data_IF_192851699114
#
_entry.id   IF_192851699114
#
_cell.length_a   1.000
_cell.length_b   1.000
_cell.length_c   1.000
_cell.angle_alpha   90.00
_cell.angle_beta   90.00
_cell.angle_gamma   90.00
#
_symmetry.space_group_name_H-M   'P 1'
#
loop_
_entity.id
_entity.type
_entity.pdbx_description
1 polymer ?
#
# COMPACT_ATOMS: atom_id res chain seq x y z
N UNK A 1 44.92 40.80 4.66
CA UNK A 1 44.70 39.19 4.54
C UNK A 1 44.60 38.33 5.53
N UNK A 2 44.69 38.87 6.57
CA UNK A 2 44.54 37.57 7.75
C UNK A 2 43.10 38.04 7.89
N UNK A 3 41.99 38.93 7.92
CA UNK A 3 40.70 39.29 8.39
C UNK A 3 40.02 38.95 7.30
N UNK A 4 40.43 39.19 5.81
CA UNK A 4 39.31 38.55 4.97
C UNK A 4 39.50 36.91 5.15
N UNK A 5 39.98 36.31 5.18
CA UNK A 5 40.06 34.65 5.74
C UNK A 5 39.53 34.54 6.53
N UNK A 6 39.20 35.48 7.95
CA UNK A 6 38.50 35.10 9.46
C UNK A 6 36.74 35.37 8.89
N UNK A 7 36.83 36.41 8.04
CA UNK A 7 35.12 36.64 7.22
C UNK A 7 34.94 35.42 6.31
N UNK A 8 36.11 34.72 5.86
CA UNK A 8 35.09 33.51 5.15
C UNK A 8 34.97 32.47 6.12
N UNK A 9 36.33 32.16 7.11
CA UNK A 9 35.56 31.37 7.64
C UNK A 9 34.11 30.91 8.69
N UNK A 10 33.97 32.68 9.11
CA UNK A 10 32.78 32.56 9.85
C UNK A 10 31.46 32.54 8.79
N UNK A 11 31.50 32.82 7.48
CA UNK A 11 30.41 32.45 6.24
C UNK A 11 30.46 31.32 6.19
N UNK A 12 30.98 30.22 6.05
CA UNK A 12 31.38 28.95 5.80
C UNK A 12 30.99 27.99 6.94
N UNK A 13 31.10 28.69 8.28
CA UNK A 13 30.75 27.73 9.64
C UNK A 13 29.00 28.22 9.64
N UNK A 14 28.25 29.41 9.30
CA UNK A 14 26.73 30.04 8.67
C UNK A 14 25.86 28.86 8.24
N UNK A 15 26.87 28.59 7.24
CA UNK A 15 26.16 27.84 5.82
C UNK A 15 25.75 26.32 6.40
N UNK A 16 27.06 25.89 7.14
CA UNK A 16 27.43 24.29 7.54
C UNK A 16 26.28 24.48 8.90
N UNK A 17 25.26 25.30 9.37
CA UNK A 17 24.07 25.17 10.28
C UNK A 17 22.90 25.19 9.57
N UNK A 18 23.00 25.24 8.27
CA UNK A 18 21.70 25.50 7.75
C UNK A 18 21.63 23.90 7.52
N UNK A 19 20.70 23.41 7.90
CA UNK A 19 20.17 21.83 7.68
C UNK A 19 18.90 22.51 6.93
N UNK A 20 19.09 22.00 5.84
CA UNK A 20 17.53 21.75 4.60
C UNK A 20 16.97 20.99 5.28
N UNK A 21 15.92 20.95 5.74
CA UNK A 21 15.00 19.86 6.33
C UNK A 21 14.04 19.93 4.71
N UNK A 22 14.65 18.89 3.73
CA UNK A 22 13.59 18.22 2.83
C UNK A 22 13.31 16.82 3.36
N UNK A 23 13.26 16.82 3.98
CA UNK A 23 13.00 15.03 4.58
C UNK A 23 11.58 14.31 4.63
N UNK A 24 10.60 14.45 3.68
CA UNK A 24 9.24 13.47 3.41
C UNK A 24 9.24 12.72 4.82
N UNK A 25 9.83 12.46 5.74
CA UNK A 25 9.69 12.22 7.39
C UNK A 25 9.61 10.56 6.90
N UNK A 26 10.76 9.62 5.92
CA UNK A 26 11.10 8.66 5.66
C UNK A 26 11.65 7.50 6.96
N UNK A 27 10.69 7.09 7.27
CA UNK A 27 11.53 5.45 8.23
C UNK A 27 12.41 7.05 9.17
N UNK A 28 11.78 8.11 10.04
CA UNK A 28 12.95 9.04 10.90
C UNK A 28 12.21 9.92 11.86
N UNK A 29 12.87 10.15 12.83
CA UNK A 29 12.10 10.28 14.57
C UNK A 29 11.92 12.30 14.45
N UNK A 30 11.60 13.08 13.44
CA UNK A 30 10.92 13.68 13.41
C UNK A 30 10.26 14.50 12.05
N UNK A 31 8.99 13.43 11.75
CA UNK A 31 8.01 13.94 11.05
C UNK A 31 6.60 13.48 11.69
N UNK A 32 6.09 14.62 11.81
CA UNK A 32 4.50 14.80 11.92
C UNK A 32 3.34 15.01 10.74
N UNK A 33 4.57 14.84 9.65
CA UNK A 33 3.61 14.45 8.18
C UNK A 33 4.04 16.36 7.85
N UNK A 34 4.88 16.28 6.35
CA UNK A 34 3.88 16.61 4.84
C UNK A 34 4.62 15.98 3.89
N UNK A 35 3.99 15.06 3.45
CA UNK A 35 3.91 14.72 1.72
C UNK A 35 3.03 15.79 1.05
N UNK A 36 3.53 17.00 -0.18
CA UNK A 36 3.01 17.74 -0.84
C UNK A 36 3.47 17.51 -2.22
N UNK A 37 2.53 17.06 -3.01
CA UNK A 37 2.56 17.30 -4.62
C UNK A 37 1.55 17.85 -5.18
N UNK A 38 2.20 19.06 -5.80
CA UNK A 38 1.49 20.35 -6.52
C UNK A 38 1.35 19.68 -8.53
N UNK A 39 1.22 18.55 -8.30
CA UNK A 39 0.91 17.68 -9.76
C UNK A 39 0.31 16.24 -9.54
N UNK A 40 0.90 15.33 -10.09
CA UNK A 40 -0.33 13.80 -10.26
C UNK A 40 0.99 13.16 -9.63
N UNK A 41 -0.10 11.93 -8.79
CA UNK A 41 0.81 11.18 -8.52
C UNK A 41 0.59 9.62 -9.13
N UNK A 42 2.02 9.13 -9.53
CA UNK A 42 1.71 8.05 -10.56
C UNK A 42 2.20 6.90 -9.40
N UNK A 43 1.52 5.89 -9.29
CA UNK A 43 2.02 4.71 -8.28
C UNK A 43 2.27 3.35 -9.30
N UNK A 44 2.97 2.34 -8.70
CA UNK A 44 3.25 1.16 -9.92
C UNK A 44 1.95 0.29 -10.14
N UNK A 45 1.57 0.20 -10.72
CA UNK A 45 0.75 -0.61 -11.22
C UNK A 45 0.94 -2.19 -11.48
N UNK A 46 0.65 -3.43 -10.49
CA UNK A 46 0.66 -5.07 -11.18
C UNK A 46 -0.71 -5.70 -11.38
N UNK A 47 -0.26 -6.27 -12.37
CA UNK A 47 -1.68 -7.64 -13.27
C UNK A 47 -1.32 -8.81 -12.20
N UNK A 48 -2.26 -9.55 -12.01
CA UNK A 48 -1.93 -10.82 -11.42
C UNK A 48 -2.69 -11.67 -12.14
N UNK A 49 -2.16 -12.68 -12.43
CA UNK A 49 -3.09 -13.92 -13.13
C UNK A 49 -3.80 -14.74 -12.31
N UNK A 50 -4.35 -15.60 -12.11
CA UNK A 50 -5.40 -16.83 -11.08
C UNK A 50 -4.32 -17.93 -11.40
N UNK A 51 -4.15 -18.66 -10.65
CA UNK A 51 -3.53 -19.88 -10.95
C UNK A 51 -4.16 -21.52 -11.63
N UNK A 52 -5.83 -20.90 -11.80
CA UNK A 52 -7.04 -21.74 -12.12
C UNK A 52 -7.43 -22.81 -11.49
N UNK A 53 -7.10 -22.41 -9.82
CA UNK A 53 -7.35 -23.64 -8.47
C UNK A 53 -7.99 -23.43 -8.15
N UNK A 54 -8.59 -22.13 -8.18
CA UNK A 54 -9.88 -21.58 -7.18
C UNK A 54 -10.30 -21.82 -6.16
N UNK A 55 -11.35 -21.93 -5.38
CA UNK A 55 -11.50 -21.83 -3.65
C UNK A 55 -10.41 -22.77 -2.90
N UNK A 56 -10.31 -23.64 -3.36
CA UNK A 56 -9.58 -24.91 -2.55
C UNK A 56 -8.19 -24.54 -3.18
N UNK A 57 -7.60 -23.91 -4.02
CA UNK A 57 -6.44 -24.21 -4.25
C UNK A 57 -5.42 -23.50 -4.11
N UNK A 58 -4.11 -23.08 -4.28
CA UNK A 58 -2.67 -22.58 -4.21
C UNK A 58 -3.38 -20.68 -3.92
N UNK A 59 -3.14 -20.02 -2.87
CA UNK A 59 -3.18 -18.35 -3.66
C UNK A 59 -1.90 -17.89 -3.86
N UNK A 60 -2.15 -16.89 -4.71
CA UNK A 60 -1.16 -15.99 -5.48
C UNK A 60 -0.86 -14.62 -4.70
N UNK A 61 0.61 -14.67 -4.35
CA UNK A 61 0.52 -13.59 -2.73
C UNK A 61 1.04 -12.21 -3.91
N UNK A 62 0.71 -11.31 -3.33
CA UNK A 62 0.24 -10.00 -3.54
C UNK A 62 1.45 -9.21 -2.58
N UNK A 63 2.63 -8.96 -3.88
CA UNK A 63 4.19 -8.49 -2.80
C UNK A 63 4.24 -7.38 -3.74
N UNK A 64 3.57 -6.53 -4.16
CA UNK A 64 4.69 -5.78 -5.20
C UNK A 64 3.55 -4.90 -5.95
N UNK A 65 3.41 -3.99 -5.82
CA UNK A 65 2.86 -2.31 -6.20
C UNK A 65 1.73 -1.93 -5.48
N UNK A 66 1.16 -0.66 -5.79
CA UNK A 66 0.21 -0.28 -5.32
C UNK A 66 -1.59 -0.18 -5.48
N UNK A 67 -1.27 -0.55 -6.95
CA UNK A 67 -2.44 -0.71 -8.12
C UNK A 67 -2.47 -2.14 -8.68
N UNK A 68 -2.86 -3.33 -8.12
CA UNK A 68 -3.46 -4.33 -8.18
C UNK A 68 -4.41 -5.00 -9.04
N UNK A 69 -4.30 -5.34 -10.53
CA UNK A 69 -5.66 -5.64 -11.00
C UNK A 69 -5.85 -7.22 -11.14
N UNK A 70 -6.25 -7.79 -10.64
CA UNK A 70 -6.34 -9.49 -10.26
C UNK A 70 -7.30 -9.88 -11.75
N UNK A 71 -6.71 -11.01 -12.33
CA UNK A 71 -7.21 -11.90 -13.18
C UNK A 71 -7.58 -13.29 -12.89
N UNK A 72 -8.72 -13.67 -12.04
CA UNK A 72 -8.65 -14.97 -12.21
C UNK A 72 -9.14 -15.74 -13.12
N UNK A 73 -8.90 -17.15 -13.73
CA UNK A 73 -8.50 -17.72 -14.42
C UNK A 73 -10.19 -18.85 -14.25
N UNK A 74 -10.22 -19.19 -13.17
CA UNK A 74 -11.84 -19.60 -12.70
C UNK A 74 -11.94 -19.45 -11.39
N UNK A 75 -13.76 -19.24 -10.94
CA UNK A 75 -14.09 -19.19 -9.96
C UNK A 75 -13.20 -19.10 -8.55
N UNK A 76 -13.43 -18.05 -7.74
CA UNK A 76 -12.69 -17.69 -6.58
C UNK A 76 -10.97 -18.19 -6.56
N UNK A 77 -10.78 -18.12 -7.60
CA UNK A 77 -9.00 -18.06 -7.42
C UNK A 77 -8.55 -16.77 -6.39
N UNK A 78 -7.71 -17.49 -5.73
CA UNK A 78 -7.53 -16.87 -4.55
C UNK A 78 -5.76 -15.93 -4.72
N UNK A 79 -6.30 -14.77 -4.34
CA UNK A 79 -5.00 -13.41 -4.66
C UNK A 79 -5.10 -12.77 -3.03
N UNK A 80 -3.88 -13.50 -2.38
CA UNK A 80 -3.51 -13.39 -0.85
C UNK A 80 -2.28 -12.02 -0.39
N UNK A 81 -2.99 -10.97 0.32
CA UNK A 81 -2.80 -9.88 1.04
C UNK A 81 -1.56 -10.36 1.82
N UNK A 82 -0.07 -9.39 2.39
CA UNK A 82 0.50 -10.03 3.39
C UNK A 82 -0.45 -9.73 4.25
N UNK A 83 0.67 -10.03 5.62
CA UNK A 83 0.58 -10.13 6.75
C UNK A 83 0.09 -8.38 7.54
N UNK A 84 -1.31 -8.13 8.09
CA UNK A 84 -1.02 -6.66 7.94
C UNK A 84 -0.07 -6.25 9.48
N UNK A 85 0.25 -7.56 9.91
CA UNK A 85 1.03 -6.88 11.20
C UNK A 85 2.67 -6.36 10.71
N UNK A 86 3.12 -7.41 9.52
CA UNK A 86 4.85 -7.05 9.13
C UNK A 86 4.81 -5.98 8.82
N UNK A 87 2.93 -5.72 7.61
CA UNK A 87 3.45 -4.78 7.16
C UNK A 87 1.91 -3.25 7.42
N UNK A 88 2.15 -2.22 8.72
CA UNK A 88 1.61 -1.86 9.33
C UNK A 88 1.49 -0.58 7.90
N UNK A 89 0.04 -0.03 8.18
CA UNK A 89 -0.06 1.32 7.07
C UNK A 89 0.12 1.20 5.44
N UNK A 90 0.41 -0.28 5.44
CA UNK A 90 0.52 -0.51 3.93
C UNK A 90 -1.08 -0.13 3.45
N UNK A 91 -0.64 -0.08 1.87
CA UNK A 91 -2.07 0.30 1.22
C UNK A 91 -1.77 -0.54 -0.08
N UNK A 92 -3.27 -0.70 -0.44
CA UNK A 92 -3.62 -1.17 -1.89
C UNK A 92 -4.94 -1.11 -2.55
N UNK A 93 -4.68 -0.92 -3.68
CA UNK A 93 -5.93 -0.42 -4.56
C UNK A 93 -6.07 -1.91 -5.34
N UNK A 94 -7.20 -2.55 -5.23
CA UNK A 94 -7.33 -3.96 -5.54
C UNK A 94 -8.46 -3.92 -6.50
N UNK A 95 -8.52 -4.21 -8.05
CA UNK A 95 -9.43 -4.71 -8.90
C UNK A 95 -9.76 -5.47 -9.83
N UNK A 96 -10.23 -6.68 -9.35
CA UNK A 96 -11.07 -7.96 -10.35
C UNK A 96 -11.52 -7.34 -11.62
N UNK A 97 -10.38 -7.72 -13.16
CA UNK A 97 -10.59 -7.26 -14.15
C UNK A 97 -11.52 -7.91 -14.98
N UNK A 98 -11.51 -9.31 -14.32
CA UNK A 98 -12.58 -10.52 -15.18
C UNK A 98 -14.28 -9.61 -15.14
N UNK A 99 -14.96 -10.15 -15.91
CA UNK A 99 -16.29 -9.82 -16.35
C UNK A 99 -17.66 -10.92 -15.32
N UNK A 100 -16.82 -12.04 -15.35
CA UNK A 100 -17.84 -13.41 -15.26
C UNK A 100 -17.02 -13.94 -14.19
N UNK A 101 -16.10 -13.80 -13.69
CA UNK A 101 -14.89 -14.70 -13.11
C UNK A 101 -14.87 -13.82 -11.59
N UNK A 102 -15.57 -14.58 -10.58
CA UNK A 102 -15.47 -14.07 -8.87
C UNK A 102 -13.71 -14.43 -8.74
N UNK A 103 -13.00 -13.53 -8.49
CA UNK A 103 -12.04 -13.23 -7.07
C UNK A 103 -12.18 -14.14 -6.04
N UNK A 104 -11.17 -14.44 -4.66
CA UNK A 104 -11.26 -14.63 -3.74
C UNK A 104 -9.65 -13.68 -3.37
N UNK A 105 -10.10 -12.83 -2.09
CA UNK A 105 -9.25 -12.16 -1.96
C UNK A 105 -8.78 -12.59 -0.50
N UNK A 106 -7.81 -12.59 -0.26
CA UNK A 106 -7.48 -13.61 1.67
C UNK A 106 -6.62 -12.20 1.76
N UNK A 107 -6.01 -12.69 2.97
CA UNK A 107 -4.90 -12.29 4.28
C UNK A 107 -4.26 -13.44 4.64
N UNK A 108 -2.47 -13.24 4.87
CA UNK A 108 -1.82 -14.42 5.57
C UNK A 108 -2.20 -14.57 7.20
N UNK A 109 -2.34 -13.08 7.47
CA UNK A 109 -2.79 -13.23 8.87
C UNK A 109 -4.03 -11.82 9.30
N UNK A 110 -4.13 -11.83 10.32
CA UNK A 110 -5.71 -10.73 10.39
C UNK A 110 -6.93 -11.22 9.96
N UNK A 111 -7.95 -10.27 9.93
CA UNK A 111 -9.09 -10.40 9.00
C UNK A 111 -9.46 -8.93 8.25
N UNK A 112 -10.46 -8.82 7.92
CA UNK A 112 -11.31 -7.81 6.42
C UNK A 112 -12.19 -7.43 7.53
N UNK A 113 -11.89 -6.41 7.75
CA UNK A 113 -13.07 -5.17 8.47
C UNK A 113 -13.54 -4.33 7.29
N UNK A 114 -15.14 -3.97 6.77
CA UNK A 114 -15.41 -3.15 5.91
C UNK A 114 -15.80 -2.09 7.06
N UNK A 115 -15.35 -0.79 6.17
CA UNK A 115 -15.52 0.85 6.31
C UNK A 115 -16.71 0.83 7.21
N UNK A 116 -17.41 0.35 7.63
CA UNK A 116 -19.27 0.37 8.32
C UNK A 116 -19.07 -0.69 9.40
N UNK A 117 -18.45 -1.76 9.29
CA UNK A 117 -18.41 -2.81 10.60
C UNK A 117 -17.74 -3.32 11.12
N UNK A 118 -17.77 -3.53 12.46
CA UNK A 118 -17.15 -4.40 13.52
C UNK A 118 -16.78 -5.81 13.27
N UNK A 119 -17.43 -6.17 12.25
CA UNK A 119 -17.46 -7.72 11.97
C UNK A 119 -16.61 -8.16 10.89
N UNK A 120 -15.38 -8.59 11.05
CA UNK A 120 -14.39 -9.29 10.36
C UNK A 120 -14.45 -10.42 9.57
N UNK A 121 -13.78 -10.93 8.56
CA UNK A 121 -13.90 -11.91 7.05
C UNK A 121 -12.50 -12.13 7.20
N UNK A 122 -12.24 -13.59 6.88
CA UNK A 122 -11.31 -14.37 6.66
C UNK A 122 -10.60 -13.86 5.01
N UNK A 123 -11.86 -13.50 4.36
CA UNK A 123 -11.74 -13.54 2.70
C UNK A 123 -13.08 -12.08 2.37
N UNK A 124 -12.39 -12.10 1.12
CA UNK A 124 -13.23 -11.15 0.14
C UNK A 124 -13.61 -12.22 -1.01
N UNK A 125 -14.66 -12.12 -1.47
CA UNK A 125 -15.26 -12.20 -3.19
C UNK A 125 -15.65 -11.11 -3.68
N UNK A 126 -14.45 -10.91 -4.65
CA UNK A 126 -14.70 -9.82 -5.51
C UNK A 126 -15.11 -10.17 -7.33
N UNK A 127 -16.59 -9.78 -7.59
CA UNK A 127 -17.03 -9.71 -8.68
C UNK A 127 -18.03 -8.67 -9.40
N UNK A 128 -18.56 -8.62 -10.59
CA UNK A 128 -19.37 -7.48 -10.91
C UNK A 128 -20.76 -6.88 -9.65
N UNK A 129 -20.81 -5.77 -9.13
CA UNK A 129 -21.61 -5.30 -8.47
C UNK A 129 -21.17 -5.82 -6.49
N UNK A 130 -20.26 -6.41 -6.43
CA UNK A 130 -20.00 -6.97 -5.30
C UNK A 130 -18.10 -6.67 -5.00
N UNK A 131 -17.43 -5.50 -4.01
CA UNK A 131 -16.39 -5.70 -4.23
C UNK A 131 -15.48 -5.59 -4.96
N UNK A 132 -15.68 -5.39 -5.95
CA UNK A 132 -15.14 -5.35 -7.70
C UNK A 132 -13.69 -5.00 -7.42
N UNK A 133 -13.44 -3.84 -6.64
CA UNK A 133 -12.30 -2.97 -6.38
C UNK A 133 -12.74 -2.39 -5.43
N UNK A 134 -11.66 -2.68 -4.70
CA UNK A 134 -11.11 -2.07 -2.93
C UNK A 134 -9.92 -1.54 -3.11
N UNK A 135 -10.06 -0.43 -1.64
CA UNK A 135 -9.01 -0.15 -1.41
C UNK A 135 -8.58 -0.72 -0.02
N UNK A 136 -7.79 -1.26 0.28
CA UNK A 136 -7.32 -2.10 1.48
C UNK A 136 -6.20 -1.37 2.08
N UNK A 137 -6.58 -1.21 3.30
CA UNK A 137 -5.00 -0.64 4.45
C UNK A 137 -5.26 -1.36 5.35
N UNK A 138 -3.80 -1.76 5.97
CA UNK A 138 -3.35 -2.21 6.91
C UNK A 138 -3.36 -1.17 8.74
N UNK A 139 -3.81 -1.37 9.32
CA UNK A 139 -4.17 -1.05 10.75
C UNK A 139 -2.91 -1.04 11.36
N UNK A 140 -1.88 -2.59 11.34
CA UNK A 140 -0.91 -3.13 12.00
C UNK A 140 -1.82 -4.45 12.69
N UNK A 141 -2.68 -4.84 12.57
CA UNK A 141 -3.63 -5.76 12.82
C UNK A 141 -4.06 -6.88 12.09
N UNK A 142 -5.33 -6.01 11.25
CA UNK A 142 -5.90 -6.43 10.31
C UNK A 142 -6.14 -5.71 9.34
N UNK A 143 -6.89 -5.91 8.22
CA UNK A 143 -7.22 -4.99 6.91
C UNK A 143 -8.18 -4.40 7.10
N UNK A 144 -8.50 -2.79 7.07
CA UNK A 144 -9.70 -2.39 6.68
C UNK A 144 -9.96 -2.05 5.38
N UNK A 145 -10.94 -2.29 4.97
CA UNK A 145 -11.39 -2.25 3.32
C UNK A 145 -12.59 -0.91 3.05
N UNK A 146 -12.39 -0.22 2.11
CA UNK A 146 -13.52 0.76 1.36
C UNK A 146 -13.41 0.45 -0.09
N UNK A 147 -14.63 0.00 -0.10
CA UNK A 147 -15.38 0.01 -1.59
C UNK A 147 -16.80 1.07 -2.06
#
# INVERSE_FOLDING_TARGET
MKVFRLVLWGIALAFASLRVQAQVGINTTNPLSTLDINGNLSVKTVTLNGNGSGSGGAAISISDGVYISIAPQVNDDKFQLPSPVTYPGRIYVIRNIQNAITAQLTTSAGMFFPKNSTVGSNQLYMYEGNLRTVIVISDGINWTYIN
#
